data_IF_876938477634
#
_entry.id   IF_876938477634
#
_cell.length_a   1.000
_cell.length_b   1.000
_cell.length_c   1.000
_cell.angle_alpha   90.00
_cell.angle_beta   90.00
_cell.angle_gamma   90.00
#
_symmetry.space_group_name_H-M   'P 1'
#
loop_
_entity.id
_entity.type
_entity.pdbx_description
1 polymer ?
#
# COMPACT_ATOMS: atom_id res chain seq x y z
N UNK A 1 35.18 -28.34 39.82
CA UNK A 1 35.21 -28.25 38.32
C UNK A 1 33.37 -28.33 37.88
N UNK A 2 32.80 -29.21 38.37
CA UNK A 2 31.31 -29.02 38.14
C UNK A 2 30.31 -28.05 38.54
N UNK A 3 30.89 -27.20 39.35
CA UNK A 3 29.92 -25.95 39.90
C UNK A 3 30.36 -24.81 38.86
N UNK A 4 31.67 -24.66 38.39
CA UNK A 4 31.78 -23.38 37.17
C UNK A 4 30.87 -24.13 36.30
N UNK A 5 30.62 -25.04 35.44
CA UNK A 5 30.23 -25.44 34.31
C UNK A 5 28.23 -25.13 34.68
N UNK A 6 27.95 -25.62 36.15
CA UNK A 6 26.58 -25.07 36.43
C UNK A 6 26.04 -23.65 35.96
N UNK A 7 27.44 -22.45 36.52
CA UNK A 7 27.06 -20.99 36.24
C UNK A 7 27.30 -20.46 35.14
N UNK A 8 27.86 -21.17 34.44
CA UNK A 8 27.99 -20.75 32.42
C UNK A 8 26.79 -21.31 31.61
N UNK A 9 25.96 -22.78 32.23
CA UNK A 9 24.73 -23.52 31.65
C UNK A 9 23.81 -22.55 31.92
N UNK A 10 23.74 -21.75 33.43
CA UNK A 10 22.90 -20.81 33.87
C UNK A 10 22.68 -19.34 32.93
N UNK A 11 24.33 -19.13 32.48
CA UNK A 11 24.08 -17.22 31.96
C UNK A 11 24.15 -17.36 30.68
N UNK A 12 24.07 -18.87 30.08
CA UNK A 12 23.39 -19.08 28.85
C UNK A 12 22.34 -19.36 28.42
N UNK A 13 21.57 -20.15 29.47
CA UNK A 13 19.89 -19.73 29.92
C UNK A 13 19.16 -18.59 29.60
N UNK A 14 19.86 -17.36 30.58
CA UNK A 14 19.48 -16.00 30.44
C UNK A 14 19.52 -15.41 29.49
N UNK A 15 20.58 -15.57 28.73
CA UNK A 15 21.10 -15.17 27.20
C UNK A 15 19.79 -15.61 26.47
N UNK A 16 19.71 -16.88 26.39
CA UNK A 16 18.71 -17.37 25.35
C UNK A 16 17.35 -16.73 25.63
N UNK A 17 16.94 -16.50 26.90
CA UNK A 17 15.63 -15.70 27.37
C UNK A 17 15.32 -14.76 27.08
N UNK A 18 16.06 -13.79 26.84
CA UNK A 18 16.35 -12.60 26.50
C UNK A 18 16.19 -12.02 24.71
N UNK A 19 16.58 -13.24 24.45
CA UNK A 19 16.34 -13.35 22.77
C UNK A 19 14.79 -13.18 21.90
N UNK A 20 13.22 -13.81 23.31
CA UNK A 20 12.36 -14.10 22.44
C UNK A 20 11.84 -12.78 22.67
N UNK A 21 12.07 -11.63 22.52
CA UNK A 21 10.95 -9.92 22.31
C UNK A 21 11.08 -9.65 20.95
N UNK A 22 10.56 -10.20 20.31
CA UNK A 22 10.63 -9.28 18.92
C UNK A 22 9.44 -9.81 18.11
N UNK A 23 8.12 -10.09 18.82
CA UNK A 23 7.09 -10.60 18.09
C UNK A 23 7.09 -8.66 17.36
N UNK A 24 7.32 -9.29 15.98
CA UNK A 24 6.58 -8.03 15.06
C UNK A 24 5.15 -8.60 14.78
N UNK A 25 4.42 -7.71 15.50
CA UNK A 25 3.00 -7.80 15.50
C UNK A 25 2.22 -7.18 14.35
N UNK A 26 2.38 -8.03 13.22
CA UNK A 26 1.65 -7.51 12.04
C UNK A 26 0.45 -6.67 11.94
N UNK A 27 0.52 -5.36 12.40
CA UNK A 27 -0.11 -4.55 12.49
C UNK A 27 -1.27 -4.40 10.98
N UNK A 28 -2.24 -4.62 11.44
CA UNK A 28 -3.00 -4.82 10.21
C UNK A 28 -3.16 -3.30 9.70
N UNK A 29 -3.06 -3.01 8.18
CA UNK A 29 -2.04 -1.96 7.48
C UNK A 29 -3.40 -0.84 7.05
N UNK A 30 -4.51 -1.69 8.19
CA UNK A 30 -6.31 -0.72 7.45
C UNK A 30 -6.95 -0.88 8.57
N UNK A 31 -7.98 -0.19 8.68
CA UNK A 31 -8.71 -0.03 9.92
C UNK A 31 -9.62 -1.34 9.79
N UNK A 32 -10.27 -1.85 11.22
CA UNK A 32 -11.13 -2.73 10.63
C UNK A 32 -12.27 -3.14 10.22
N UNK A 33 -12.53 -1.56 9.59
CA UNK A 33 -14.14 -1.86 8.67
C UNK A 33 -13.66 -2.08 7.45
N UNK A 34 -12.15 -1.66 6.79
CA UNK A 34 -11.97 -1.51 5.79
C UNK A 34 -12.47 -2.37 4.57
N UNK A 35 -13.10 -2.40 3.28
CA UNK A 35 -13.39 -3.20 2.45
C UNK A 35 -12.79 -4.37 1.66
N UNK A 36 -13.03 -5.73 2.28
CA UNK A 36 -12.08 -6.62 1.48
C UNK A 36 -12.66 -7.21 0.56
N UNK A 37 -12.41 -6.78 -0.65
CA UNK A 37 -13.22 -7.07 -2.17
C UNK A 37 -11.92 -7.45 -3.16
N UNK A 38 -12.31 -7.86 -4.26
CA UNK A 38 -11.23 -8.67 -4.96
C UNK A 38 -10.56 -7.90 -5.59
N UNK A 39 -9.64 -7.77 -6.02
CA UNK A 39 -9.03 -6.71 -7.05
C UNK A 39 -8.14 -7.53 -8.08
N UNK A 40 -8.94 -7.43 -9.68
CA UNK A 40 -8.28 -7.96 -11.15
C UNK A 40 -8.59 -7.37 -12.00
N UNK A 41 -7.60 -6.34 -12.33
CA UNK A 41 -7.64 -5.58 -13.31
C UNK A 41 -6.33 -5.50 -13.97
N UNK A 42 -6.80 -5.26 -15.68
CA UNK A 42 -6.21 -5.46 -16.37
C UNK A 42 -6.44 -4.57 -17.48
N UNK A 43 -4.74 -3.92 -18.02
CA UNK A 43 -5.01 -2.51 -18.83
C UNK A 43 -4.18 -2.28 -19.62
N UNK A 44 -4.68 -2.24 -20.84
CA UNK A 44 -3.32 -1.98 -22.24
C UNK A 44 -3.15 -0.67 -22.76
N UNK A 45 -1.99 -0.06 -22.18
CA UNK A 45 -0.96 1.17 -22.01
C UNK A 45 -0.87 1.48 -23.80
N UNK A 46 -1.64 0.53 -24.23
CA UNK A 46 -0.82 1.18 -26.15
C UNK A 46 -2.22 1.95 -26.07
N UNK A 47 -3.56 1.48 -25.12
CA UNK A 47 -4.97 2.66 -25.51
C UNK A 47 -4.77 4.13 -25.25
N UNK A 48 -5.37 5.01 -25.54
CA UNK A 48 -5.24 6.63 -25.76
C UNK A 48 -5.84 7.09 -23.80
N UNK A 49 -6.43 5.93 -23.78
CA UNK A 49 -7.32 6.29 -22.05
C UNK A 49 -5.87 6.14 -21.19
N UNK A 50 -4.84 5.11 -21.35
CA UNK A 50 -3.92 5.04 -20.49
C UNK A 50 -2.35 5.85 -20.59
N UNK A 51 -2.44 6.82 -21.83
CA UNK A 51 -1.37 7.49 -22.35
C UNK A 51 -0.60 8.24 -21.22
N UNK A 52 -1.24 8.35 -19.98
CA UNK A 52 -1.16 9.24 -19.15
C UNK A 52 0.58 8.17 -18.08
N UNK A 53 -0.07 6.87 -17.67
CA UNK A 53 0.77 5.83 -17.61
C UNK A 53 2.03 5.64 -18.09
N UNK A 54 2.24 6.33 -19.56
CA UNK A 54 3.29 6.37 -20.14
C UNK A 54 4.63 6.35 -19.50
N UNK A 55 4.38 7.96 -19.13
CA UNK A 55 5.41 8.91 -18.13
C UNK A 55 5.15 8.87 -16.97
N UNK A 56 6.73 9.08 -16.26
CA UNK A 56 6.49 9.28 -15.60
C UNK A 56 6.11 10.59 -14.21
N UNK A 57 5.75 10.13 -13.28
CA UNK A 57 4.75 11.09 -12.33
C UNK A 57 3.04 11.07 -13.29
N UNK A 58 3.05 10.56 -14.34
CA UNK A 58 1.67 10.03 -15.38
C UNK A 58 0.68 9.19 -14.03
N UNK A 59 -0.75 9.60 -14.12
CA UNK A 59 -1.84 8.96 -12.85
C UNK A 59 -2.90 8.98 -13.85
N UNK A 60 -3.72 7.60 -13.70
CA UNK A 60 -5.22 7.78 -13.75
C UNK A 60 -5.84 7.62 -12.50
N UNK A 61 -7.30 7.87 -12.86
CA UNK A 61 -8.16 6.52 -11.98
C UNK A 61 -8.95 5.50 -12.88
N UNK A 62 -8.83 4.24 -12.21
CA UNK A 62 -9.55 3.05 -12.71
C UNK A 62 -10.49 2.79 -11.93
N UNK A 63 -11.83 2.41 -12.34
CA UNK A 63 -13.16 2.81 -12.07
C UNK A 63 -14.02 1.23 -12.65
N UNK A 64 -13.51 0.33 -13.03
CA UNK A 64 -13.80 -0.73 -13.62
C UNK A 64 -14.28 -1.85 -12.80
N UNK A 65 -14.86 -3.19 -13.76
CA UNK A 65 -15.49 -3.78 -12.50
C UNK A 65 -13.80 -4.67 -12.14
N UNK A 66 -13.99 -5.00 -11.30
CA UNK A 66 -13.25 -5.72 -9.91
C UNK A 66 -11.79 -4.93 -9.07
N UNK A 67 -12.11 -3.06 -9.42
CA UNK A 67 -11.27 -2.13 -9.31
C UNK A 67 -11.50 -1.69 -7.63
N UNK A 68 -12.08 -2.84 -7.13
CA UNK A 68 -12.10 -2.25 -5.45
C UNK A 68 -13.78 -1.81 -5.20
N UNK A 69 -13.84 -1.15 -4.25
CA UNK A 69 -15.14 -0.71 -4.10
C UNK A 69 -15.20 0.77 -4.54
N UNK A 70 -14.18 1.66 -4.45
CA UNK A 70 -14.39 2.88 -4.64
C UNK A 70 -13.10 3.48 -5.65
N UNK A 71 -12.70 2.54 -6.47
CA UNK A 71 -11.67 2.29 -7.52
C UNK A 71 -10.27 2.41 -6.76
N UNK A 72 -9.23 2.63 -8.36
CA UNK A 72 -7.89 2.54 -8.12
C UNK A 72 -7.08 3.83 -8.31
N UNK A 73 -6.05 3.94 -7.74
CA UNK A 73 -5.41 5.55 -8.30
C UNK A 73 -4.30 4.20 -8.77
N UNK A 74 -4.05 4.59 -9.96
CA UNK A 74 -2.02 4.11 -10.66
C UNK A 74 -1.81 5.22 -11.27
N UNK A 75 -0.32 4.95 -10.55
CA UNK A 75 0.85 6.06 -10.82
C UNK A 75 1.90 5.52 -11.51
N UNK A 76 2.43 5.88 -12.38
CA UNK A 76 3.75 5.65 -12.93
C UNK A 76 4.69 6.50 -12.54
N UNK A 77 5.89 5.35 -11.85
CA UNK A 77 7.01 5.79 -11.10
C UNK A 77 7.87 5.60 -11.59
N UNK A 78 9.58 6.33 -11.51
CA UNK A 78 10.71 5.67 -12.31
C UNK A 78 10.94 4.42 -12.18
N UNK A 79 10.80 3.54 -11.69
CA UNK A 79 10.22 2.25 -11.29
C UNK A 79 9.43 0.81 -11.75
N UNK A 80 8.59 1.98 -11.99
CA UNK A 80 7.22 0.98 -12.25
C UNK A 80 6.04 1.55 -11.91
N UNK A 81 5.21 1.07 -11.59
CA UNK A 81 3.63 1.20 -10.54
C UNK A 81 3.68 1.61 -9.16
N UNK A 82 2.44 2.50 -8.95
CA UNK A 82 2.28 2.11 -7.86
C UNK A 82 0.70 2.32 -7.75
N UNK A 83 -0.13 1.06 -7.21
CA UNK A 83 -1.81 0.97 -7.32
C UNK A 83 -2.05 1.22 -5.56
N UNK A 84 -3.06 2.26 -5.54
CA UNK A 84 -3.46 2.64 -4.48
C UNK A 84 -5.17 2.33 -4.16
N UNK A 85 -5.71 1.95 -2.99
CA UNK A 85 -6.90 1.89 -2.90
C UNK A 85 -7.30 3.02 -3.21
N UNK A 86 -8.59 3.74 -3.15
CA UNK A 86 -9.22 5.13 -2.98
C UNK A 86 -10.40 4.89 -1.64
N UNK A 87 -10.19 4.06 -0.74
CA UNK A 87 -10.53 3.96 0.45
C UNK A 87 -9.72 4.51 1.60
N UNK A 88 -9.80 5.51 2.16
CA UNK A 88 -8.80 6.09 3.72
C UNK A 88 -8.59 4.81 4.47
N UNK A 89 -7.09 4.26 4.60
CA UNK A 89 -6.70 3.24 5.67
C UNK A 89 -6.72 3.34 7.09
N UNK A 90 -7.10 4.64 6.92
CA UNK A 90 -7.08 4.54 8.90
C UNK A 90 -9.01 4.94 9.07
N UNK A 91 -9.50 5.54 8.03
CA UNK A 91 -11.35 5.58 8.68
C UNK A 91 -12.22 5.20 8.10
N UNK A 92 -12.91 4.35 8.56
CA UNK A 92 -14.30 3.55 7.71
C UNK A 92 -15.08 4.38 6.41
N UNK A 93 -15.53 3.58 5.60
CA UNK A 93 -16.14 3.94 3.92
C UNK A 93 -17.09 5.16 4.31
N UNK A 94 -17.11 6.45 4.32
CA UNK A 94 -18.13 7.22 4.14
C UNK A 94 -18.22 7.77 3.09
N UNK A 95 -19.08 8.70 2.79
CA UNK A 95 -19.68 9.44 2.26
C UNK A 95 -18.41 10.79 1.41
N UNK A 96 -17.34 11.03 2.22
CA UNK A 96 -15.80 11.91 1.98
C UNK A 96 -14.82 11.27 1.78
N UNK A 97 -15.01 9.56 2.43
CA UNK A 97 -13.71 8.37 2.41
C UNK A 97 -12.59 9.01 1.66
N UNK A 98 -13.23 8.74 -0.03
CA UNK A 98 -12.78 8.27 -0.96
C UNK A 98 -11.80 9.25 -1.68
N UNK A 99 -10.35 8.55 -1.89
CA UNK A 99 -9.18 9.31 -1.48
C UNK A 99 -8.98 9.68 -3.33
N UNK A 100 -8.81 11.01 -3.46
CA UNK A 100 -8.49 11.71 -4.68
C UNK A 100 -7.15 12.40 -4.93
N UNK A 101 -6.48 12.36 -6.09
CA UNK A 101 -5.14 13.18 -6.30
C UNK A 101 -5.44 14.81 -6.23
N UNK A 102 -4.56 15.24 -5.94
CA UNK A 102 -4.78 16.58 -6.06
C UNK A 102 -3.74 17.27 -6.67
N UNK A 103 -3.33 18.33 -7.41
CA UNK A 103 -2.14 19.07 -7.97
C UNK A 103 -1.49 17.76 -8.60
N UNK A 104 -1.77 16.82 -9.20
CA UNK A 104 -0.82 15.84 -9.78
C UNK A 104 0.55 15.38 -8.57
N UNK A 105 0.08 15.68 -7.67
CA UNK A 105 1.33 15.70 -6.42
C UNK A 105 1.30 15.18 -5.15
N UNK A 106 -0.01 14.68 -4.86
CA UNK A 106 -0.97 13.86 -3.82
C UNK A 106 -1.55 13.57 -3.79
N UNK A 107 -2.07 12.26 -2.48
CA UNK A 107 -3.56 11.54 -2.68
C UNK A 107 -4.35 12.37 -1.64
N UNK A 108 -5.27 12.87 -1.48
CA UNK A 108 -6.11 13.53 -0.43
C UNK A 108 -7.52 13.00 0.19
N UNK A 109 -7.65 12.77 1.64
CA UNK A 109 -8.97 12.23 1.97
C UNK A 109 -9.63 13.50 1.92
N UNK A 110 -10.66 13.96 1.58
CA UNK A 110 -11.84 15.00 1.52
C UNK A 110 -12.27 14.98 3.08
N UNK A 111 -12.22 14.21 4.11
CA UNK A 111 -12.62 13.92 4.93
C UNK A 111 -12.46 14.64 6.32
N UNK A 112 -10.75 13.83 6.53
CA UNK A 112 -10.33 14.78 7.59
C UNK A 112 -9.24 15.46 7.07
N UNK A 113 -8.81 15.83 5.45
CA UNK A 113 -7.93 16.05 5.24
C UNK A 113 -6.13 15.51 5.30
N UNK A 114 -6.34 14.13 5.56
CA UNK A 114 -5.71 13.27 5.41
C UNK A 114 -4.56 13.50 4.20
N UNK A 115 -3.20 13.41 4.17
CA UNK A 115 -1.92 13.86 2.74
C UNK A 115 -1.64 12.78 2.63
N UNK A 116 -1.23 12.48 1.12
CA UNK A 116 -0.09 11.26 1.13
C UNK A 116 0.52 11.64 -0.08
N UNK A 117 2.41 11.56 -0.27
CA UNK A 117 2.97 12.34 -1.71
C UNK A 117 2.35 11.06 -2.70
N UNK A 118 1.97 11.35 -3.66
CA UNK A 118 1.55 9.87 -4.83
C UNK A 118 2.50 9.12 -5.44
N UNK A 119 3.65 9.49 -5.30
CA UNK A 119 4.50 8.67 -5.73
C UNK A 119 5.15 7.59 -5.06
N UNK A 120 5.34 8.19 -3.79
CA UNK A 120 5.48 6.89 -2.89
C UNK A 120 4.40 6.32 -1.83
N UNK A 121 3.43 7.29 -1.71
CA UNK A 121 2.28 6.83 -0.79
C UNK A 121 3.10 7.16 0.62
N UNK A 122 3.97 8.00 0.98
CA UNK A 122 3.90 8.82 1.92
C UNK A 122 3.92 9.17 3.09
N UNK A 123 2.66 9.09 4.07
CA UNK A 123 2.00 10.00 4.91
C UNK A 123 2.44 11.28 5.12
N UNK A 124 1.83 12.44 4.88
CA UNK A 124 2.13 13.68 4.86
C UNK A 124 1.52 14.59 5.87
N UNK A 125 0.26 14.06 6.06
CA UNK A 125 -0.54 14.98 7.10
C UNK A 125 -1.65 13.68 7.59
N UNK A 126 -2.28 14.20 8.68
CA UNK A 126 -3.24 13.14 9.67
C UNK A 126 -3.05 11.81 9.76
N UNK A 127 -2.83 11.04 8.77
CA UNK A 127 -2.79 9.45 8.65
C UNK A 127 -1.19 9.16 9.27
N UNK A 128 -1.30 8.48 9.59
CA UNK A 128 -0.11 7.75 10.15
C UNK A 128 0.65 6.10 9.46
N UNK A 129 -0.35 5.52 7.88
CA UNK A 129 -0.39 4.74 7.33
C UNK A 129 -0.83 4.73 5.59
N UNK A 130 0.01 4.46 5.13
CA UNK A 130 -0.25 4.44 3.65
C UNK A 130 -1.44 3.93 3.39
N UNK A 131 -1.78 4.53 1.90
CA UNK A 131 -3.16 4.21 1.42
C UNK A 131 -2.78 2.36 1.18
N UNK A 132 -3.70 1.70 1.53
CA UNK A 132 -3.60 0.41 0.98
C UNK A 132 -2.81 0.01 -0.19
N UNK A 133 -2.20 -0.49 -1.02
CA UNK A 133 -1.62 -1.01 -2.42
C UNK A 133 -1.74 -2.73 -2.67
N UNK A 134 -2.04 -2.15 -3.73
CA UNK A 134 -1.70 -4.06 -4.54
C UNK A 134 -0.86 -4.01 -5.39
N UNK A 135 -0.79 -4.92 -5.78
CA UNK A 135 0.51 -6.09 -6.65
C UNK A 135 0.12 -5.61 -8.00
N UNK A 136 0.96 -5.66 -8.60
CA UNK A 136 0.95 -5.59 -10.30
C UNK A 136 2.08 -6.36 -11.26
N UNK A 137 1.19 -6.90 -12.27
CA UNK A 137 2.55 -7.41 -13.43
C UNK A 137 2.51 -6.85 -14.46
N UNK A 138 3.50 -5.65 -15.13
CA UNK A 138 3.75 -4.90 -16.74
C UNK A 138 4.57 -5.81 -17.36
N UNK A 139 3.87 -6.21 -18.43
CA UNK A 139 4.69 -6.58 -19.39
C UNK A 139 4.73 -5.57 -20.47
N UNK A 140 6.33 -5.28 -20.67
CA UNK A 140 6.46 -3.96 -21.99
C UNK A 140 6.90 -4.21 -23.38
N UNK A 141 6.43 -5.80 -23.35
CA UNK A 141 6.44 -6.13 -24.78
C UNK A 141 5.14 -6.37 -25.09
N UNK A 142 3.88 -6.52 -24.86
CA UNK A 142 2.23 -6.14 -24.92
C UNK A 142 1.58 -4.67 -24.29
N UNK A 143 2.74 -3.91 -24.09
CA UNK A 143 2.21 -3.32 -22.97
C UNK A 143 0.82 -3.30 -22.11
N UNK A 144 0.98 -4.67 -21.47
CA UNK A 144 -0.28 -5.06 -20.74
C UNK A 144 -0.05 -5.10 -19.10
N UNK A 145 -0.78 -3.84 -17.82
CA UNK A 145 -0.38 -3.84 -16.51
C UNK A 145 -1.70 -4.61 -16.15
N UNK A 146 -1.37 -5.63 -15.41
CA UNK A 146 -2.26 -6.74 -14.99
C UNK A 146 -2.30 -6.29 -13.45
N UNK A 147 -3.15 -6.03 -11.97
CA UNK A 147 -3.27 -5.59 -11.17
C UNK A 147 -4.00 -6.63 -10.21
N UNK A 148 -3.64 -7.69 -8.95
CA UNK A 148 -4.57 -8.08 -8.47
C UNK A 148 -3.90 -7.60 -7.09
N UNK A 149 -4.52 -8.21 -6.06
CA UNK A 149 -4.49 -8.98 -4.51
C UNK A 149 -3.41 -10.38 -3.85
#
# INVERSE_FOLDING_TARGET
MKRKISIIFSSILLIFSALNISSCQTREETVSCFPNVPINVVLNLNLPAYYNLQNVNGWIYVNQQEAGTRGLIVVRTTNGFKVYDRNAPHICPDTNTTLSVENNIKIVCPKDGAEWILITGEPTKVAQIPPKTYRYNYDSSTGTLSIFE
#
